data_IF_223953922648
#
_entry.id   IF_223953922648
#
_cell.length_a   1.000
_cell.length_b   1.000
_cell.length_c   1.000
_cell.angle_alpha   90.00
_cell.angle_beta   90.00
_cell.angle_gamma   90.00
#
_symmetry.space_group_name_H-M   'P 1'
#
loop_
_entity.id
_entity.type
_entity.pdbx_description
1 polymer ?
#
# COMPACT_ATOMS: atom_id res chain seq x y z
N UNK A 1 10.91 5.36 -29.66
CA UNK A 1 10.03 4.93 -28.63
C UNK A 1 8.52 5.70 -28.17
N UNK A 2 7.55 5.05 -28.51
CA UNK A 2 6.05 5.68 -28.18
C UNK A 2 5.81 5.30 -27.06
N UNK A 3 4.97 5.66 -26.18
CA UNK A 3 4.68 5.38 -25.17
C UNK A 3 2.93 5.75 -24.65
N UNK A 4 2.09 4.63 -24.33
CA UNK A 4 0.88 4.90 -24.79
C UNK A 4 -0.26 4.11 -23.47
N UNK A 5 -1.23 3.96 -23.70
CA UNK A 5 -2.06 2.95 -23.01
C UNK A 5 -2.63 1.53 -24.26
N UNK A 6 -2.06 1.03 -23.91
CA UNK A 6 -2.80 -0.44 -25.20
C UNK A 6 -3.94 -0.39 -25.41
N UNK A 7 -4.27 -1.12 -26.30
CA UNK A 7 -5.48 -1.01 -27.19
C UNK A 7 -5.78 -2.88 -26.49
N UNK A 8 -7.18 -3.00 -26.50
CA UNK A 8 -7.71 -4.14 -25.98
C UNK A 8 -6.91 -5.48 -26.85
N UNK A 9 -6.79 -5.54 -28.42
CA UNK A 9 -6.73 -6.52 -28.88
C UNK A 9 -4.57 -6.11 -29.01
N UNK A 10 -4.34 -5.28 -28.04
CA UNK A 10 -2.81 -5.56 -28.01
C UNK A 10 -2.52 -6.31 -26.25
N UNK A 11 -3.37 -7.09 -25.70
CA UNK A 11 -3.51 -7.59 -24.19
C UNK A 11 -2.76 -8.58 -24.59
N UNK A 12 -2.38 -9.46 -25.85
CA UNK A 12 -1.44 -10.58 -25.95
C UNK A 12 -0.18 -10.17 -25.71
N UNK A 13 -0.43 -9.58 -26.73
CA UNK A 13 1.31 -8.70 -26.89
C UNK A 13 2.19 -8.55 -25.41
N UNK A 14 1.33 -7.78 -24.53
CA UNK A 14 1.55 -7.25 -23.00
C UNK A 14 1.98 -8.52 -22.22
N UNK A 15 0.74 -9.18 -22.28
CA UNK A 15 1.12 -10.90 -21.05
C UNK A 15 1.98 -11.44 -22.06
N UNK A 16 2.68 -11.46 -23.15
CA UNK A 16 3.78 -12.07 -24.07
C UNK A 16 5.26 -11.16 -23.46
N UNK A 17 5.17 -10.41 -23.47
CA UNK A 17 5.69 -9.42 -22.80
C UNK A 17 6.37 -9.32 -20.95
N UNK A 18 4.92 -9.68 -20.69
CA UNK A 18 4.85 -10.03 -18.86
C UNK A 18 5.69 -11.21 -18.99
N UNK A 19 5.12 -12.62 -19.54
CA UNK A 19 5.44 -13.89 -19.69
C UNK A 19 7.34 -13.79 -19.40
N UNK A 20 7.56 -13.30 -20.46
CA UNK A 20 9.13 -13.38 -20.83
C UNK A 20 9.96 -12.78 -20.02
N UNK A 21 9.25 -11.63 -19.36
CA UNK A 21 9.89 -11.15 -17.70
C UNK A 21 9.86 -11.81 -16.82
N UNK A 22 8.94 -12.41 -16.09
CA UNK A 22 8.61 -13.44 -15.21
C UNK A 22 8.24 -14.66 -15.29
N UNK A 23 9.26 -15.09 -16.27
CA UNK A 23 9.27 -17.15 -16.57
C UNK A 23 8.01 -17.38 -16.29
N UNK A 24 7.05 -17.07 -17.00
CA UNK A 24 5.65 -17.48 -17.08
C UNK A 24 5.50 -18.42 -18.04
N UNK A 25 4.37 -19.33 -18.35
CA UNK A 25 3.96 -20.32 -19.30
C UNK A 25 3.03 -19.42 -20.19
N UNK A 26 3.00 -18.65 -21.25
CA UNK A 26 1.85 -18.41 -22.23
C UNK A 26 1.37 -19.30 -22.37
N UNK A 27 0.13 -18.86 -23.09
CA UNK A 27 -1.13 -19.18 -23.86
C UNK A 27 -1.89 -19.08 -24.61
N UNK A 28 -1.72 -18.67 -25.68
CA UNK A 28 -2.55 -17.55 -26.61
C UNK A 28 -4.20 -17.77 -26.57
N UNK A 29 -4.28 -19.42 -26.31
CA UNK A 29 -5.89 -19.59 -25.98
C UNK A 29 -6.53 -18.78 -24.55
N UNK A 30 -5.94 -19.03 -23.62
CA UNK A 30 -6.03 -18.14 -22.41
C UNK A 30 -5.54 -16.79 -21.79
N UNK A 31 -4.72 -16.51 -22.59
CA UNK A 31 -4.10 -15.28 -22.06
C UNK A 31 -3.98 -13.90 -22.93
N UNK A 32 -5.24 -13.84 -23.25
CA UNK A 32 -5.80 -13.07 -24.49
C UNK A 32 -6.36 -11.74 -23.63
N UNK A 33 -6.77 -11.25 -22.30
CA UNK A 33 -6.93 -10.40 -22.06
C UNK A 33 -6.31 -9.98 -20.52
N UNK A 34 -6.76 -8.65 -20.35
CA UNK A 34 -5.87 -7.92 -19.59
C UNK A 34 -7.11 -7.03 -18.75
N UNK A 35 -7.16 -7.34 -17.26
CA UNK A 35 -8.25 -6.34 -16.74
C UNK A 35 -8.26 -5.13 -16.04
N UNK A 36 -6.74 -4.57 -16.03
CA UNK A 36 -6.51 -3.70 -15.72
C UNK A 36 -5.79 -2.73 -17.17
N UNK A 37 -5.95 -1.13 -16.68
CA UNK A 37 -5.15 -0.39 -17.57
C UNK A 37 -3.75 -0.85 -17.82
N UNK A 38 -3.00 -0.59 -18.97
CA UNK A 38 -1.99 -1.10 -19.39
C UNK A 38 -1.27 0.11 -19.84
N UNK A 39 -0.01 0.75 -19.67
CA UNK A 39 0.72 1.40 -20.40
C UNK A 39 1.58 0.82 -20.61
N UNK A 40 2.20 1.10 -21.99
CA UNK A 40 2.98 -0.02 -22.98
C UNK A 40 4.24 1.25 -23.77
N UNK A 41 5.49 0.59 -23.99
CA UNK A 41 6.24 1.22 -24.84
C UNK A 41 6.69 0.32 -25.76
N UNK A 42 6.32 1.07 -26.88
CA UNK A 42 6.11 0.90 -28.40
C UNK A 42 7.48 1.11 -29.53
N UNK A 43 8.23 0.36 -30.33
CA UNK A 43 9.58 0.20 -30.57
C UNK A 43 9.37 -0.40 -31.88
N UNK A 44 9.21 0.54 -32.64
CA UNK A 44 8.71 0.22 -34.82
C UNK A 44 7.62 -0.49 -34.69
N UNK A 45 6.21 -0.01 -33.68
CA UNK A 45 5.25 -1.01 -33.67
C UNK A 45 4.95 -2.06 -32.69
N UNK A 46 6.42 -2.60 -32.14
CA UNK A 46 6.58 -3.83 -31.17
C UNK A 46 6.46 -3.18 -30.03
N UNK A 47 5.47 -3.79 -29.04
CA UNK A 47 5.35 -3.84 -27.44
C UNK A 47 6.51 -4.42 -27.27
N UNK A 48 7.75 -3.47 -26.49
CA UNK A 48 8.82 -3.81 -25.92
C UNK A 48 8.60 -3.63 -24.13
N UNK A 49 7.83 -3.02 -23.39
CA UNK A 49 7.68 -2.81 -22.10
C UNK A 49 6.75 -2.78 -21.88
N UNK A 50 5.88 -2.72 -20.72
CA UNK A 50 4.81 -2.44 -20.14
C UNK A 50 4.69 -2.25 -18.68
N UNK A 51 3.48 -1.69 -17.42
CA UNK A 51 3.23 -1.96 -16.75
C UNK A 51 1.83 -1.77 -16.68
N UNK A 52 0.97 -2.28 -15.59
CA UNK A 52 -0.25 -2.25 -15.06
C UNK A 52 -0.35 -0.98 -14.32
N UNK A 53 -1.39 -0.11 -14.78
CA UNK A 53 -1.80 0.99 -14.14
C UNK A 53 -3.07 0.92 -13.48
N UNK A 54 -3.09 0.53 -11.93
CA UNK A 54 -4.44 0.23 -11.37
C UNK A 54 -4.82 1.56 -10.32
N UNK A 55 -6.07 2.13 -10.71
CA UNK A 55 -6.82 3.30 -9.80
C UNK A 55 -7.28 2.66 -8.90
N UNK A 56 -6.90 3.51 -7.46
CA UNK A 56 -7.62 3.09 -6.50
C UNK A 56 -7.62 4.83 -5.23
N UNK A 57 -8.24 4.56 -4.19
CA UNK A 57 -8.01 5.70 -3.16
C UNK A 57 -7.92 4.64 -1.90
N UNK A 58 -6.86 5.88 -1.11
CA UNK A 58 -6.50 5.45 0.11
C UNK A 58 -6.75 6.57 1.49
N UNK A 59 -6.35 6.46 1.92
CA UNK A 59 -6.81 7.46 3.42
C UNK A 59 -5.53 7.65 3.68
N UNK A 60 -5.13 9.29 3.71
CA UNK A 60 -4.43 9.99 4.54
C UNK A 60 -5.02 10.43 5.37
N UNK A 61 -4.42 10.59 6.56
CA UNK A 61 -4.69 11.83 7.59
C UNK A 61 -6.19 11.86 7.53
N UNK A 62 -7.14 10.61 6.99
CA UNK A 62 -8.75 11.29 7.46
C UNK A 62 -9.63 11.84 5.87
N UNK A 63 -8.05 12.24 5.00
CA UNK A 63 -8.38 12.41 3.55
C UNK A 63 -8.73 11.55 2.33
N UNK A 64 -9.26 11.33 1.93
CA UNK A 64 -9.08 10.20 0.10
C UNK A 64 -8.23 10.89 -0.51
N UNK A 65 -7.55 10.45 -0.86
CA UNK A 65 -6.46 10.48 -1.66
C UNK A 65 -6.38 9.68 -3.22
N UNK A 66 -6.90 9.94 -4.23
CA UNK A 66 -6.52 9.71 -5.88
C UNK A 66 -4.71 8.59 -5.92
N UNK A 67 -4.94 7.52 -6.28
CA UNK A 67 -3.42 6.65 -5.97
C UNK A 67 -3.18 5.82 -7.17
N UNK A 68 -2.28 5.76 -7.92
CA UNK A 68 -1.73 4.38 -9.01
C UNK A 68 -1.45 3.66 -8.06
N UNK A 69 -1.70 1.97 -8.71
CA UNK A 69 -1.01 0.62 -7.72
C UNK A 69 -0.28 0.46 -9.46
N UNK A 70 1.24 0.22 -9.25
CA UNK A 70 2.26 -0.27 -10.57
C UNK A 70 2.43 -1.77 -10.26
N UNK A 71 1.65 -1.94 -10.96
CA UNK A 71 1.96 -3.77 -10.92
C UNK A 71 2.61 -4.23 -12.36
N UNK A 72 3.19 -5.37 -12.61
CA UNK A 72 3.66 -6.37 -13.73
C UNK A 72 4.91 -5.60 -14.44
N UNK A 73 5.42 -4.55 -14.17
CA UNK A 73 6.44 -4.22 -14.74
C UNK A 73 7.60 -4.96 -15.30
N UNK A 74 7.31 -4.68 -16.83
CA UNK A 74 8.03 -6.05 -17.76
C UNK A 74 8.49 -5.59 -18.74
N UNK A 75 9.84 -5.95 -19.43
CA UNK A 75 10.69 -5.28 -20.40
C UNK A 75 11.14 -6.56 -20.91
N UNK A 76 11.36 -6.53 -22.39
CA UNK A 76 11.93 -7.57 -23.19
C UNK A 76 13.33 -7.60 -23.11
N UNK A 77 14.65 -8.99 -22.74
CA UNK A 77 15.48 -8.85 -22.30
C UNK A 77 16.49 -8.36 -23.25
N UNK A 78 15.85 -8.01 -24.44
CA UNK A 78 16.78 -7.21 -25.92
C UNK A 78 16.79 -5.81 -26.05
N UNK A 79 15.51 -5.14 -24.96
CA UNK A 79 15.11 -3.81 -24.91
C UNK A 79 15.47 -3.37 -23.45
N UNK A 80 16.07 -4.55 -22.40
CA UNK A 80 16.44 -3.41 -20.92
C UNK A 80 17.82 -2.91 -21.72
N UNK A 81 17.68 -2.03 -20.09
CA UNK A 81 19.15 -0.49 -20.30
C UNK A 81 19.00 0.19 -21.19
N UNK A 82 17.59 0.31 -22.18
CA UNK A 82 17.85 1.15 -23.18
C UNK A 82 16.53 2.08 -23.18
N UNK A 83 16.28 2.73 -21.79
CA UNK A 83 15.21 3.61 -21.19
C UNK A 83 13.93 3.73 -21.07
N UNK A 84 13.62 1.99 -21.74
CA UNK A 84 12.01 1.86 -21.91
C UNK A 84 11.40 1.96 -21.11
N UNK A 85 11.84 1.48 -19.56
CA UNK A 85 10.94 1.02 -18.08
C UNK A 85 11.07 2.62 -17.73
N UNK A 86 12.16 3.57 -18.02
CA UNK A 86 11.96 4.90 -17.50
C UNK A 86 11.29 6.09 -18.25
N UNK A 87 11.12 5.59 -19.33
CA UNK A 87 9.92 6.56 -20.43
C UNK A 87 8.62 5.94 -19.73
N UNK A 88 8.38 4.43 -19.31
CA UNK A 88 6.99 4.27 -18.36
C UNK A 88 6.82 5.27 -17.06
N UNK A 89 7.90 4.76 -15.91
CA UNK A 89 7.78 6.17 -14.99
C UNK A 89 8.17 7.90 -15.14
N UNK A 90 8.29 8.12 -16.49
CA UNK A 90 8.52 9.26 -16.78
C UNK A 90 6.56 9.72 -17.17
N UNK A 91 6.21 9.06 -17.99
CA UNK A 91 4.93 8.94 -18.64
C UNK A 91 3.58 9.27 -18.09
N UNK A 92 3.83 8.24 -16.63
CA UNK A 92 2.70 8.19 -15.19
C UNK A 92 3.00 9.86 -14.65
N UNK A 93 4.20 9.98 -14.41
CA UNK A 93 4.96 11.39 -13.65
C UNK A 93 4.03 12.59 -14.80
N UNK A 94 4.08 12.55 -15.60
CA UNK A 94 3.68 13.84 -17.09
C UNK A 94 2.04 13.65 -16.40
N UNK A 95 1.63 12.28 -16.35
CA UNK A 95 -0.09 12.31 -16.31
C UNK A 95 -0.96 12.09 -15.00
N UNK A 96 0.22 12.00 -14.06
CA UNK A 96 -0.43 11.84 -12.46
C UNK A 96 -1.39 12.50 -12.13
N UNK A 97 -1.21 14.18 -12.65
CA UNK A 97 -2.13 15.01 -11.81
C UNK A 97 -4.07 15.33 -13.11
N UNK A 98 -3.80 14.88 -14.22
CA UNK A 98 -4.36 14.83 -14.85
C UNK A 98 -5.40 13.60 -14.22
N UNK A 99 -5.30 12.76 -14.48
CA UNK A 99 -5.19 11.19 -13.37
C UNK A 99 -5.67 11.48 -11.89
N UNK A 100 -5.38 12.34 -11.35
CA UNK A 100 -5.88 12.35 -9.98
C UNK A 100 -5.45 11.98 -9.47
N UNK A 101 -4.06 11.45 -9.22
CA UNK A 101 -2.81 10.16 -8.88
C UNK A 101 -2.03 11.31 -7.87
N UNK A 102 -2.56 11.40 -6.89
CA UNK A 102 -1.28 12.26 -5.41
C UNK A 102 -0.44 11.22 -5.35
N UNK A 103 -0.67 10.09 -5.18
CA UNK A 103 0.19 8.99 -4.70
C UNK A 103 0.62 7.89 -5.76
N UNK A 104 1.75 7.10 -5.74
CA UNK A 104 1.86 5.91 -6.25
C UNK A 104 2.29 4.95 -5.56
N UNK A 105 2.46 3.76 -6.07
CA UNK A 105 2.55 2.13 -4.69
C UNK A 105 3.26 1.38 -6.02
N UNK A 106 4.42 0.36 -5.46
CA UNK A 106 4.81 -1.19 -5.72
C UNK A 106 4.82 -1.54 -5.12
N UNK A 107 4.93 -2.87 -5.14
CA UNK A 107 6.04 -3.79 -4.55
C UNK A 107 7.24 -3.83 -5.09
N UNK A 108 8.16 -3.63 -4.74
CA UNK A 108 9.76 -3.42 -5.06
C UNK A 108 10.60 -4.94 -5.17
N UNK A 109 11.37 -5.09 -6.29
CA UNK A 109 11.82 -6.30 -6.01
C UNK A 109 13.34 -5.33 -5.59
N UNK A 110 13.87 -4.64 -5.63
CA UNK A 110 14.95 -3.61 -4.81
C UNK A 110 14.03 -2.28 -5.11
N UNK A 111 14.43 -1.96 -3.53
CA UNK A 111 14.29 -0.55 -3.32
C UNK A 111 15.19 0.70 -4.35
N UNK A 112 16.72 0.31 -4.28
CA UNK A 112 17.60 1.64 -4.93
C UNK A 112 17.20 1.37 -6.34
N UNK A 113 16.70 0.59 -7.04
CA UNK A 113 16.63 0.35 -8.47
C UNK A 113 15.07 1.39 -8.66
N UNK A 114 13.94 1.23 -7.47
CA UNK A 114 12.81 2.38 -8.10
C UNK A 114 13.05 3.70 -7.13
N UNK A 115 14.23 3.60 -6.46
CA UNK A 115 14.48 5.42 -6.17
C UNK A 115 14.84 6.26 -7.59
N UNK A 116 15.55 5.41 -8.26
CA UNK A 116 15.86 6.20 -9.76
C UNK A 116 14.70 7.17 -10.06
N UNK A 117 13.35 6.43 -9.87
CA UNK A 117 12.15 7.09 -10.73
C UNK A 117 11.16 8.01 -9.70
N UNK A 118 11.95 7.78 -8.31
CA UNK A 118 11.51 8.66 -7.14
C UNK A 118 10.64 7.79 -5.80
N UNK A 119 10.32 6.44 -6.00
CA UNK A 119 9.88 5.49 -4.93
C UNK A 119 10.13 5.47 -3.72
N UNK A 120 9.95 5.52 -2.74
CA UNK A 120 10.93 5.36 -1.80
C UNK A 120 10.32 4.23 -1.10
N UNK A 121 11.55 3.69 0.28
CA UNK A 121 10.35 2.77 1.15
C UNK A 121 9.34 3.39 1.85
N UNK A 122 8.42 2.58 1.88
CA UNK A 122 6.95 3.08 2.94
C UNK A 122 7.14 2.61 4.05
N UNK A 123 6.42 0.96 4.11
CA UNK A 123 6.35 -0.09 5.03
C UNK A 123 6.83 -1.07 4.72
N UNK A 124 7.13 -1.95 5.85
CA UNK A 124 7.88 -3.22 5.70
C UNK A 124 6.38 -3.99 5.76
N UNK A 125 6.19 -5.15 5.14
CA UNK A 125 5.27 -6.58 5.24
C UNK A 125 5.57 -7.63 6.30
N UNK A 126 5.00 -7.36 7.12
CA UNK A 126 5.02 -8.43 8.54
C UNK A 126 3.97 -9.72 8.83
N UNK A 127 4.89 -10.40 8.60
CA UNK A 127 3.87 -11.79 9.01
C UNK A 127 4.03 -12.23 10.57
N UNK A 128 3.42 -12.96 11.31
CA UNK A 128 3.35 -13.41 12.48
C UNK A 128 2.90 -14.94 12.38
N UNK A 129 3.55 -15.93 12.50
CA UNK A 129 3.09 -17.20 12.95
C UNK A 129 2.97 -17.44 14.36
N UNK A 130 1.88 -18.23 14.31
CA UNK A 130 1.59 -18.20 15.82
C UNK A 130 0.68 -19.90 15.54
N UNK A 131 1.47 -20.22 16.90
CA UNK A 131 1.04 -22.14 16.80
C UNK A 131 -0.35 -22.20 17.84
N UNK A 132 -1.47 -22.78 16.96
CA UNK A 132 -3.08 -22.39 17.48
C UNK A 132 -2.73 -22.85 18.93
N UNK A 133 -2.14 -23.17 19.51
CA UNK A 133 -2.34 -23.76 20.89
C UNK A 133 -2.24 -22.72 21.59
N UNK A 134 -1.53 -21.30 21.21
CA UNK A 134 -1.21 -20.25 21.76
C UNK A 134 -2.48 -19.24 21.80
N UNK A 135 -3.52 -19.53 21.45
CA UNK A 135 -4.84 -19.01 20.89
C UNK A 135 -5.84 -19.74 21.76
N UNK A 136 -5.37 -21.15 22.81
CA UNK A 136 -6.25 -21.69 23.40
C UNK A 136 -7.41 -20.67 24.88
N UNK A 137 -6.93 -20.08 25.12
CA UNK A 137 -7.22 -18.68 25.89
C UNK A 137 -8.80 -17.66 25.04
N UNK A 138 -8.42 -17.99 23.98
CA UNK A 138 -9.96 -17.46 23.08
C UNK A 138 -10.95 -18.55 22.93
N UNK A 139 -12.30 -18.57 23.40
CA UNK A 139 -13.16 -19.12 23.09
C UNK A 139 -13.58 -19.22 21.97
N UNK A 140 -13.82 -20.76 21.16
CA UNK A 140 -14.16 -20.59 20.05
C UNK A 140 -15.56 -20.52 19.72
N UNK A 141 -16.22 -20.45 18.59
CA UNK A 141 -17.58 -20.12 18.16
C UNK A 141 -17.72 -20.38 16.81
N UNK A 142 -18.74 -19.96 16.47
CA UNK A 142 -19.01 -20.21 15.08
C UNK A 142 -19.69 -19.13 14.40
N UNK A 143 -19.95 -17.89 15.27
CA UNK A 143 -20.73 -16.95 14.63
C UNK A 143 -19.69 -15.78 13.39
N UNK A 144 -19.47 -16.85 12.33
CA UNK A 144 -18.73 -15.93 11.32
C UNK A 144 -19.86 -16.35 9.84
N UNK A 145 -20.25 -15.49 8.69
CA UNK A 145 -21.13 -15.77 7.90
C UNK A 145 -19.71 -15.88 6.35
N UNK A 146 -20.24 -16.75 5.81
CA UNK A 146 -19.18 -16.53 4.54
C UNK A 146 -19.70 -15.51 3.85
N UNK A 147 -18.76 -15.05 3.13
CA UNK A 147 -18.83 -13.78 1.75
C UNK A 147 -19.06 -14.50 0.40
N UNK A 148 -19.81 -14.40 -0.21
CA UNK A 148 -20.26 -15.05 -1.41
C UNK A 148 -20.49 -13.48 -2.46
N UNK A 149 -20.17 -12.82 -2.14
CA UNK A 149 -20.50 -11.32 -2.99
C UNK A 149 -21.80 -10.47 -2.78
N UNK A 150 -22.81 -11.57 -2.09
CA UNK A 150 -24.06 -10.47 -2.17
C UNK A 150 -24.13 -10.08 -0.64
N UNK A 151 -23.19 -9.78 -0.23
CA UNK A 151 -22.66 -8.71 1.56
C UNK A 151 -22.01 -8.03 0.97
N UNK A 152 -21.67 -7.56 -0.30
CA UNK A 152 -20.38 -6.53 -0.64
C UNK A 152 -20.92 -5.21 -0.16
N UNK A 153 -22.00 -4.47 0.17
CA UNK A 153 -22.29 -3.44 0.72
C UNK A 153 -21.93 -3.32 1.96
N UNK A 154 -22.38 -4.40 2.81
CA UNK A 154 -22.14 -4.54 3.93
C UNK A 154 -20.61 -4.80 4.74
N UNK A 155 -19.61 -5.60 4.01
CA UNK A 155 -18.01 -5.56 3.88
C UNK A 155 -17.39 -4.43 3.65
N UNK A 156 -17.65 -3.59 2.41
CA UNK A 156 -17.45 -2.33 2.20
C UNK A 156 -17.21 -1.50 3.16
N UNK A 157 -18.66 -1.32 3.74
CA UNK A 157 -18.88 -0.44 4.53
C UNK A 157 -18.02 -0.87 5.96
N UNK A 158 -18.07 -1.96 6.56
CA UNK A 158 -16.87 -1.97 7.48
C UNK A 158 -15.51 -2.01 6.95
N UNK A 159 -15.13 -2.10 6.09
CA UNK A 159 -13.56 -2.03 5.87
C UNK A 159 -13.62 -0.88 5.60
N UNK A 160 -14.15 -0.03 4.70
CA UNK A 160 -14.35 1.63 4.74
C UNK A 160 -14.20 2.28 6.32
N UNK A 161 -14.76 1.84 6.73
CA UNK A 161 -14.89 2.15 8.61
C UNK A 161 -13.35 1.93 9.51
N UNK A 162 -12.85 0.40 9.10
CA UNK A 162 -11.29 0.89 9.59
C UNK A 162 -10.07 1.21 8.82
N UNK A 163 -10.44 1.78 7.30
CA UNK A 163 -9.65 2.49 6.48
C UNK A 163 -9.85 3.99 7.09
N UNK A 164 -10.77 4.55 7.58
CA UNK A 164 -10.60 5.89 7.92
C UNK A 164 -10.26 5.81 9.23
N UNK A 165 -9.43 4.73 10.05
CA UNK A 165 -8.41 4.88 11.48
C UNK A 165 -7.17 4.62 11.04
N UNK A 166 -6.64 4.11 10.01
CA UNK A 166 -5.32 3.53 9.44
C UNK A 166 -5.07 4.71 8.26
N UNK A 167 -4.10 4.68 8.46
CA UNK A 167 -3.19 5.54 7.62
C UNK A 167 -2.61 4.54 6.36
N UNK A 168 -2.97 5.64 4.98
CA UNK A 168 -2.80 4.35 3.76
C UNK A 168 -3.45 3.38 3.29
N UNK A 169 -4.00 3.15 4.62
CA UNK A 169 -5.15 2.11 3.62
C UNK A 169 -6.42 2.28 2.81
N UNK A 170 -5.96 1.01 1.92
CA UNK A 170 -6.97 1.62 0.56
C UNK A 170 -8.68 1.48 0.33
N UNK A 171 -9.33 1.89 0.12
CA UNK A 171 -10.68 1.56 0.06
C UNK A 171 -11.15 0.45 -1.07
N UNK A 172 -11.85 -0.75 -0.75
CA UNK A 172 -12.12 -1.49 -1.85
C UNK A 172 -13.27 -1.09 -2.02
N UNK A 173 -13.69 -0.78 -3.49
CA UNK A 173 -14.64 -0.47 -4.83
C UNK A 173 -15.17 -1.86 -5.83
N UNK A 174 -14.51 -2.86 -5.49
CA UNK A 174 -15.12 -3.89 -5.96
C UNK A 174 -15.68 -5.58 -5.41
N UNK A 175 -16.28 -6.20 -5.41
CA UNK A 175 -16.49 -7.89 -4.65
C UNK A 175 -15.59 -8.76 -4.58
N UNK A 176 -14.38 -8.62 -5.63
CA UNK A 176 -13.48 -9.25 -6.09
C UNK A 176 -12.25 -9.22 -4.84
N UNK A 177 -12.01 -7.88 -4.45
CA UNK A 177 -11.37 -7.67 -3.35
C UNK A 177 -11.58 -8.47 -2.00
N UNK A 178 -12.42 -8.58 -2.22
CA UNK A 178 -12.61 -9.99 -0.79
C UNK A 178 -13.34 -11.20 -1.11
N UNK A 179 -12.82 -11.45 -2.42
CA UNK A 179 -12.98 -13.43 -2.75
C UNK A 179 -14.09 -13.06 -3.07
N UNK A 180 -14.83 -12.62 -3.80
CA UNK A 180 -16.38 -13.37 -3.87
C UNK A 180 -16.90 -14.59 -4.53
N UNK A 181 -15.95 -15.57 -4.77
CA UNK A 181 -15.55 -16.93 -5.28
C UNK A 181 -15.26 -18.10 -4.55
N UNK A 182 -15.94 -17.74 -3.57
CA UNK A 182 -15.21 -18.74 -2.76
C UNK A 182 -14.89 -20.14 -2.49
N UNK A 183 -14.15 -21.26 -2.07
CA UNK A 183 -13.71 -22.19 -2.71
C UNK A 183 -13.11 -22.55 -3.85
N UNK A 184 -13.17 -21.61 -5.16
CA UNK A 184 -12.68 -21.93 -6.41
C UNK A 184 -11.21 -21.93 -6.17
N UNK A 185 -10.12 -21.33 -5.08
CA UNK A 185 -8.97 -21.18 -4.86
C UNK A 185 -8.46 -21.68 -3.60
N UNK A 186 -9.12 -22.44 -2.52
CA UNK A 186 -8.85 -22.43 -1.82
C UNK A 186 -9.18 -21.30 -0.64
N UNK A 187 -9.60 -20.13 -1.03
CA UNK A 187 -8.99 -18.47 -0.70
C UNK A 187 -11.29 -18.28 -0.42
N UNK A 188 -11.07 -18.17 1.28
CA UNK A 188 -12.11 -18.02 1.86
C UNK A 188 -12.53 -16.74 2.84
N UNK A 189 -13.36 -15.78 2.72
CA UNK A 189 -13.88 -14.24 3.38
C UNK A 189 -14.64 -14.92 4.51
N UNK A 190 -14.46 -14.62 5.42
CA UNK A 190 -15.85 -15.07 6.65
C UNK A 190 -16.15 -13.44 7.27
N UNK A 191 -16.87 -13.13 7.62
CA UNK A 191 -16.71 -11.81 8.68
C UNK A 191 -18.31 -12.04 9.68
N UNK A 192 -17.60 -11.20 10.90
CA UNK A 192 -19.21 -11.44 11.86
C UNK A 192 -19.87 -10.75 11.72
N UNK A 193 -20.45 -10.57 12.45
CA UNK A 193 -21.94 -9.50 12.85
C UNK A 193 -21.79 -9.76 14.57
N UNK A 194 -21.69 -7.69 15.23
CA UNK A 194 -22.33 -7.71 16.52
C UNK A 194 -23.64 -8.26 17.06
N UNK A 195 -24.12 -8.05 18.05
CA UNK A 195 -25.36 -7.82 18.32
C UNK A 195 -26.26 -7.46 18.07
N UNK A 196 -26.03 -6.08 17.53
CA UNK A 196 -26.87 -5.22 16.57
C UNK A 196 -27.19 -5.76 15.27
N UNK A 197 -26.55 -6.98 14.58
CA UNK A 197 -26.66 -7.67 13.31
C UNK A 197 -25.52 -6.62 12.89
N UNK A 198 -24.91 -5.87 12.69
CA UNK A 198 -24.09 -4.99 12.44
C UNK A 198 -22.47 -5.99 11.96
N UNK A 199 -21.95 -5.99 10.79
CA UNK A 199 -20.87 -6.49 10.76
C UNK A 199 -19.73 -5.50 11.28
N UNK A 200 -18.75 -6.31 11.91
CA UNK A 200 -17.18 -6.01 12.78
C UNK A 200 -16.30 -5.94 12.82
N UNK A 201 -16.15 -7.47 11.69
CA UNK A 201 -14.97 -7.72 11.56
C UNK A 201 -14.98 -9.00 10.31
N UNK A 202 -14.25 -8.87 9.82
CA UNK A 202 -13.99 -9.97 8.73
C UNK A 202 -12.24 -10.50 8.74
N UNK A 203 -12.13 -11.56 8.11
CA UNK A 203 -11.06 -12.57 7.97
C UNK A 203 -11.06 -13.26 6.38
N UNK A 204 -10.31 -12.69 5.65
CA UNK A 204 -9.87 -13.18 4.28
C UNK A 204 -8.69 -14.77 4.69
N UNK A 205 -8.53 -15.89 4.74
CA UNK A 205 -7.41 -16.99 3.95
C UNK A 205 -7.52 -18.12 3.21
N UNK A 206 -6.34 -18.05 3.55
CA UNK A 206 -6.49 -19.87 2.74
C UNK A 206 -5.88 -20.98 3.59
N UNK A 207 -6.21 -22.16 3.38
CA UNK A 207 -5.79 -23.61 4.39
C UNK A 207 -4.80 -24.24 3.42
N UNK A 208 -3.77 -24.63 3.85
CA UNK A 208 -3.18 -25.86 3.49
C UNK A 208 -2.82 -26.87 4.42
N UNK A 209 -2.96 -27.94 4.19
CA UNK A 209 -2.93 -28.98 4.89
C UNK A 209 -1.68 -29.78 5.11
N UNK A 210 -1.18 -30.39 6.23
CA UNK A 210 -1.80 -29.80 7.42
C UNK A 210 -0.79 -28.99 8.50
N UNK A 211 -0.41 -28.16 7.90
CA UNK A 211 0.67 -27.06 8.48
C UNK A 211 0.19 -26.13 8.55
N UNK A 212 -0.48 -24.82 7.59
CA UNK A 212 -0.62 -23.82 7.57
C UNK A 212 -2.41 -23.36 7.72
N UNK A 213 -3.14 -22.47 8.35
CA UNK A 213 -3.99 -21.81 8.00
C UNK A 213 -3.43 -19.64 7.42
N UNK A 214 -3.19 -19.41 6.70
CA UNK A 214 -2.73 -18.04 6.11
C UNK A 214 -3.85 -17.21 6.00
N UNK A 215 -3.76 -16.35 7.17
CA UNK A 215 -4.79 -14.80 7.04
C UNK A 215 -4.04 -13.60 6.07
N UNK A 216 -4.63 -13.45 5.09
CA UNK A 216 -4.13 -12.14 4.14
C UNK A 216 -5.22 -11.17 4.65
N UNK A 217 -6.19 -11.38 4.88
CA UNK A 217 -6.58 -9.92 5.62
C UNK A 217 -7.25 -10.17 6.75
N UNK A 218 -7.20 -9.19 7.51
CA UNK A 218 -7.93 -9.24 8.96
C UNK A 218 -8.06 -7.67 9.62
N UNK A 219 -9.58 -7.14 9.49
CA UNK A 219 -9.62 -6.15 9.75
C UNK A 219 -11.21 -6.20 10.74
N UNK A 220 -10.99 -5.35 11.90
CA UNK A 220 -11.83 -5.44 13.03
C UNK A 220 -12.12 -3.82 13.41
N UNK A 221 -13.28 -3.61 14.09
CA UNK A 221 -13.52 -2.84 14.59
C UNK A 221 -13.55 -2.03 16.55
N UNK A 222 -13.23 -3.52 16.95
CA UNK A 222 -12.94 -3.77 18.32
C UNK A 222 -12.20 -4.39 19.18
N UNK A 223 -11.73 -4.83 20.35
CA UNK A 223 -11.09 -6.10 20.21
C UNK A 223 -12.21 -7.23 20.35
N UNK A 224 -13.05 -6.79 21.09
CA UNK A 224 -14.39 -8.18 20.92
C UNK A 224 -14.43 -8.66 19.81
N UNK A 225 -14.52 -7.73 18.32
CA UNK A 225 -14.80 -8.61 17.19
C UNK A 225 -13.46 -9.42 16.54
N UNK A 226 -12.18 -8.81 16.98
CA UNK A 226 -11.15 -9.38 17.01
C UNK A 226 -11.00 -11.08 17.11
N UNK A 227 -11.57 -10.99 18.77
CA UNK A 227 -11.59 -12.19 19.75
C UNK A 227 -12.32 -13.09 18.58
N UNK A 228 -13.08 -12.47 18.28
CA UNK A 228 -14.73 -12.93 17.83
C UNK A 228 -14.18 -14.05 16.38
N UNK A 229 -13.39 -13.56 15.61
CA UNK A 229 -13.05 -13.80 14.49
C UNK A 229 -12.08 -14.63 14.81
N UNK A 230 -11.03 -14.32 15.78
CA UNK A 230 -10.01 -15.26 16.18
C UNK A 230 -10.44 -16.73 16.71
N UNK A 231 -11.92 -16.57 17.59
CA UNK A 231 -12.54 -17.61 17.95
C UNK A 231 -12.92 -18.53 16.86
N UNK A 232 -13.50 -18.26 15.85
CA UNK A 232 -14.19 -18.86 14.97
C UNK A 232 -13.05 -19.11 13.83
N UNK A 233 -11.67 -18.93 14.02
CA UNK A 233 -10.35 -19.60 13.42
C UNK A 233 -9.61 -20.82 13.78
N UNK A 234 -10.34 -20.63 14.89
CA UNK A 234 -9.90 -21.83 16.29
C UNK A 234 -10.85 -23.05 15.74
N UNK A 235 -11.66 -23.17 15.22
CA UNK A 235 -12.20 -24.44 14.90
C UNK A 235 -11.70 -25.04 13.41
N UNK A 236 -10.20 -24.47 13.16
CA UNK A 236 -9.13 -25.54 12.42
C UNK A 236 -8.21 -25.87 13.05
N UNK A 237 -8.44 -25.47 14.41
CA UNK A 237 -6.75 -26.34 15.48
C UNK A 237 -6.99 -27.83 15.21
N UNK A 238 -6.40 -28.48 15.48
CA UNK A 238 -6.47 -30.09 14.77
C UNK A 238 -6.52 -30.50 13.12
N UNK A 239 -7.10 -29.38 12.59
CA UNK A 239 -6.94 -29.52 11.14
C UNK A 239 -5.36 -29.23 10.76
N UNK A 240 -4.82 -27.81 10.94
CA UNK A 240 -3.63 -27.50 10.63
C UNK A 240 -3.10 -26.46 12.19
N UNK A 241 -1.83 -26.70 12.21
CA UNK A 241 -0.87 -26.24 13.40
C UNK A 241 -0.71 -24.94 13.49
N UNK A 242 -0.51 -24.58 12.45
CA UNK A 242 -0.24 -22.63 12.84
C UNK A 242 -0.61 -21.62 12.12
N UNK A 243 -1.60 -20.63 12.63
CA UNK A 243 -1.68 -19.45 11.87
C UNK A 243 -0.76 -18.73 11.54
N UNK A 244 -0.59 -18.07 10.08
CA UNK A 244 0.10 -17.16 9.50
C UNK A 244 -0.66 -15.74 9.54
N UNK A 245 -0.48 -14.83 10.04
CA UNK A 245 -1.16 -13.54 9.85
C UNK A 245 0.08 -12.41 9.09
N UNK A 246 -0.79 -12.56 7.47
CA UNK A 246 0.14 -12.06 6.91
C UNK A 246 -0.07 -10.75 6.70
N UNK A 247 0.96 -9.43 6.26
CA UNK A 247 0.71 -7.94 5.96
C UNK A 247 0.22 -6.98 6.93
N UNK A 248 0.71 -7.72 7.72
CA UNK A 248 0.10 -6.64 9.05
C UNK A 248 0.98 -5.94 9.62
N UNK A 249 1.05 -4.52 10.07
CA UNK A 249 1.43 -3.77 10.71
C UNK A 249 1.75 -3.96 11.89
N UNK A 250 2.84 -3.42 12.24
CA UNK A 250 3.46 -3.56 14.17
C UNK A 250 2.43 -2.41 14.63
N UNK A 251 1.28 -3.41 15.02
CA UNK A 251 -0.06 -2.68 15.55
C UNK A 251 -0.45 -3.70 17.45
N UNK A 252 -0.48 -2.89 17.96
CA UNK A 252 -1.12 -3.31 19.09
C UNK A 252 -1.95 -4.32 18.88
N UNK A 253 -2.69 -5.23 18.00
CA UNK A 253 -3.49 -6.14 17.86
C UNK A 253 -2.49 -7.04 18.16
N UNK A 254 -1.69 -7.45 17.72
CA UNK A 254 -0.70 -8.70 17.98
C UNK A 254 -0.23 -8.70 19.25
N UNK A 255 -0.35 -8.01 20.32
CA UNK A 255 -0.15 -8.42 21.81
C UNK A 255 -1.22 -8.34 22.50
N UNK A 256 -2.76 -8.43 21.67
CA UNK A 256 -3.74 -8.96 22.16
C UNK A 256 -3.67 -10.71 21.65
N UNK A 257 -3.21 -10.61 20.56
CA UNK A 257 -3.12 -12.34 19.91
C UNK A 257 -1.93 -13.00 20.64
N UNK A 258 -0.64 -12.62 20.71
CA UNK A 258 0.60 -13.10 21.34
C UNK A 258 0.37 -13.26 22.67
N UNK A 259 0.07 -14.70 23.04
CA UNK A 259 -0.76 -14.55 24.49
C UNK A 259 0.87 -15.75 24.52
N UNK A 260 1.74 -15.08 25.56
CA UNK A 260 2.81 -14.88 26.19
C UNK A 260 3.53 -16.45 26.13
N UNK A 261 2.98 -17.33 25.91
CA UNK A 261 4.14 -18.93 25.44
C UNK A 261 4.93 -18.62 24.35
N UNK A 262 6.04 -19.36 24.65
CA UNK A 262 6.87 -19.20 23.56
C UNK A 262 6.17 -20.22 22.11
N UNK A 263 6.89 -19.54 20.76
CA UNK A 263 6.76 -20.17 19.70
C UNK A 263 6.41 -19.19 18.47
N UNK A 264 6.19 -17.99 18.92
CA UNK A 264 5.68 -17.36 17.58
C UNK A 264 6.83 -16.96 17.18
N UNK A 265 7.06 -16.80 15.99
CA UNK A 265 7.85 -16.16 14.89
C UNK A 265 7.20 -14.79 13.93
N UNK A 266 8.31 -14.11 13.81
CA UNK A 266 7.59 -12.72 13.31
C UNK A 266 8.45 -12.88 11.85
N UNK A 267 8.66 -12.62 10.89
CA UNK A 267 9.22 -12.74 9.18
C UNK A 267 8.48 -11.55 8.79
N UNK A 268 9.71 -10.61 7.74
CA UNK A 268 9.30 -9.83 7.14
C UNK A 268 9.20 -10.01 5.57
N UNK A 269 7.97 -10.05 5.19
CA UNK A 269 7.95 -10.35 3.73
C UNK A 269 8.24 -9.51 2.20
N UNK A 270 9.06 -8.51 2.90
CA UNK A 270 8.79 -7.78 1.58
C UNK A 270 8.13 -6.32 2.02
N UNK A 271 8.49 -5.31 1.52
CA UNK A 271 8.23 -3.90 1.99
C UNK A 271 7.42 -3.65 0.77
N UNK A 272 6.24 -2.07 1.26
CA UNK A 272 5.64 -1.59 -0.08
C UNK A 272 6.89 0.43 -0.45
N UNK A 273 6.70 0.75 -1.46
CA UNK A 273 7.43 1.60 -2.15
C UNK A 273 6.29 2.42 -2.32
N UNK A 274 6.31 4.06 -2.21
CA UNK A 274 6.09 4.73 -2.51
C UNK A 274 6.61 6.18 -3.16
N UNK A 275 5.47 6.73 -4.22
CA UNK A 275 5.99 8.30 -4.44
C UNK A 275 5.20 9.19 -4.10
N UNK A 276 5.68 10.24 -4.28
CA UNK A 276 4.63 11.40 -4.36
C UNK A 276 4.36 12.13 -5.33
N UNK A 277 3.34 12.19 -6.21
CA UNK A 277 3.08 13.40 -7.26
C UNK A 277 2.42 14.50 -7.67
N UNK A 278 1.69 14.91 -6.05
CA UNK A 278 1.65 15.92 -5.63
C UNK A 278 2.33 16.20 -4.06
N UNK A 279 3.21 17.04 -3.78
CA UNK A 279 3.44 17.71 -2.39
C UNK A 279 2.19 18.38 -1.76
N UNK A 280 2.03 19.08 -3.08
CA UNK A 280 1.05 20.19 -1.94
C UNK A 280 -0.27 19.98 -1.51
N UNK A 281 -1.01 18.97 -1.98
CA UNK A 281 -2.00 18.34 -1.91
C UNK A 281 -1.98 16.94 -0.58
N UNK A 282 -0.58 16.53 -0.56
CA UNK A 282 -0.70 15.79 0.85
C UNK A 282 0.33 16.59 2.05
N UNK A 283 0.65 17.90 1.70
CA UNK A 283 0.93 18.65 2.77
C UNK A 283 -0.52 19.36 3.16
N UNK A 284 -1.23 19.68 2.27
CA UNK A 284 -2.68 20.12 2.32
C UNK A 284 -3.83 19.30 3.40
N UNK A 285 -3.17 17.92 3.03
CA UNK A 285 -3.99 16.66 3.46
C UNK A 285 -3.57 16.19 4.97
N UNK A 286 -2.29 17.06 5.48
CA UNK A 286 -1.69 16.57 6.86
C UNK A 286 -2.31 16.91 7.97
N UNK A 287 -2.56 16.23 8.89
CA UNK A 287 -2.95 16.74 10.48
C UNK A 287 -1.87 17.39 11.01
N UNK A 288 -2.02 18.76 11.22
CA UNK A 288 -1.01 19.96 11.84
C UNK A 288 -1.66 20.05 13.56
N UNK A 289 -0.16 20.39 14.37
CA UNK A 289 -0.58 20.44 15.78
C UNK A 289 -1.38 21.46 15.40
N UNK A 290 -1.80 21.78 17.68
CA UNK A 290 -2.60 23.44 17.30
C UNK A 290 -1.85 23.91 17.67
N UNK A 291 -0.55 24.28 18.15
CA UNK A 291 0.13 25.22 18.24
C UNK A 291 0.95 25.99 16.73
N UNK A 292 1.01 27.49 17.06
CA UNK A 292 1.69 27.89 15.24
C UNK A 292 3.30 27.04 15.42
N UNK A 293 3.24 26.71 14.07
CA UNK A 293 4.88 26.80 13.53
C UNK A 293 5.10 26.62 11.39
N UNK A 294 5.99 27.10 11.79
CA UNK A 294 6.47 27.06 10.16
C UNK A 294 7.33 26.35 9.50
N UNK A 295 7.64 25.79 8.49
CA UNK A 295 9.21 25.19 8.06
C UNK A 295 9.02 25.37 6.07
N UNK A 296 9.94 25.14 6.22
CA UNK A 296 10.02 25.29 4.75
C UNK A 296 11.16 24.11 4.30
N UNK A 297 10.25 23.25 3.05
CA UNK A 297 11.16 22.20 2.55
C UNK A 297 11.09 22.35 0.84
N UNK A 298 12.14 22.42 0.41
CA UNK A 298 12.91 22.35 -0.71
C UNK A 298 12.86 20.90 -1.08
N UNK A 299 11.94 20.48 -2.65
CA UNK A 299 11.11 19.64 -3.08
C UNK A 299 12.68 19.54 -4.30
N UNK A 300 12.98 18.45 -4.54
CA UNK A 300 14.19 18.12 -5.97
C UNK A 300 13.37 17.02 -6.75
N UNK A 301 12.11 17.57 -6.55
CA UNK A 301 11.98 16.45 -7.82
C UNK A 301 12.18 17.32 -9.43
N UNK A 302 12.07 16.57 -10.38
CA UNK A 302 11.96 16.88 -11.65
C UNK A 302 10.61 17.33 -12.49
N UNK A 303 9.09 17.05 -12.11
CA UNK A 303 8.23 17.30 -11.92
C UNK A 303 7.64 18.69 -11.24
N UNK A 304 8.04 19.57 -12.07
CA UNK A 304 7.61 21.26 -11.93
C UNK A 304 6.39 21.44 -10.78
N UNK A 305 5.10 20.71 -10.69
CA UNK A 305 4.32 20.89 -9.71
C UNK A 305 5.14 20.28 -7.90
N UNK A 306 5.89 19.78 -8.28
CA UNK A 306 6.95 19.52 -7.26
C UNK A 306 7.73 19.94 -6.96
N UNK A 307 8.49 20.53 -7.99
CA UNK A 307 9.87 21.32 -7.60
C UNK A 307 10.05 22.60 -7.01
N UNK A 308 10.60 22.97 -6.46
CA UNK A 308 10.77 23.97 -6.02
C UNK A 308 10.36 24.65 -4.05
N UNK A 309 10.55 25.35 -3.39
CA UNK A 309 10.22 25.42 -1.73
C UNK A 309 8.73 25.01 -1.13
N UNK A 310 8.77 24.62 -0.71
CA UNK A 310 7.27 24.42 0.06
C UNK A 310 7.49 25.29 1.36
N UNK A 311 6.71 25.96 1.56
CA UNK A 311 6.60 27.03 2.76
C UNK A 311 5.24 26.51 3.37
N UNK A 312 5.46 25.89 4.66
CA UNK A 312 4.25 25.76 5.28
C UNK A 312 3.48 26.58 6.64
N UNK A 313 2.87 27.01 6.57
CA UNK A 313 2.32 27.94 8.02
C UNK A 313 1.73 27.18 8.81
N UNK A 314 1.13 26.86 9.67
CA UNK A 314 0.43 25.56 10.20
C UNK A 314 -0.03 26.37 11.68
N UNK A 315 -1.26 26.61 12.04
CA UNK A 315 -1.68 26.87 13.48
C UNK A 315 -3.30 26.08 13.23
N UNK A 316 -3.57 25.50 14.95
CA UNK A 316 -4.91 24.91 15.04
C UNK A 316 -5.89 23.99 14.13
N UNK A 317 -4.55 22.94 13.91
CA UNK A 317 -4.55 21.67 12.69
C UNK A 317 -4.77 22.11 11.78
N UNK A 318 -4.54 23.39 10.92
CA UNK A 318 -4.49 24.06 9.54
C UNK A 318 -3.01 24.44 9.29
N UNK A 319 -2.74 24.59 7.83
CA UNK A 319 -1.91 24.51 7.15
C UNK A 319 -2.41 25.77 5.96
N UNK A 320 -1.27 26.89 5.85
CA UNK A 320 -1.47 27.42 4.61
C UNK A 320 -0.05 26.93 3.73
N UNK A 321 0.00 26.62 2.79
CA UNK A 321 1.03 26.00 2.10
C UNK A 321 1.28 26.97 0.95
N UNK A 322 2.41 27.80 0.85
CA UNK A 322 3.16 28.52 -0.09
C UNK A 322 4.08 27.85 -1.16
N UNK A 323 4.30 27.50 -2.45
CA UNK A 323 5.10 27.14 -2.88
C UNK A 323 6.00 28.67 -3.18
N UNK A 324 6.99 28.57 -3.39
CA UNK A 324 8.36 29.45 -3.34
C UNK A 324 9.21 29.36 -4.93
N UNK A 325 9.40 30.22 -5.51
CA UNK A 325 10.43 29.41 -6.88
C UNK A 325 12.18 29.42 -5.78
N UNK A 326 12.39 30.57 -4.67
CA UNK A 326 14.22 30.53 -4.28
C UNK A 326 13.56 30.78 -2.95
N UNK A 327 14.90 30.73 -2.03
CA UNK A 327 14.25 31.00 -0.84
C UNK A 327 15.28 30.52 0.49
N UNK A 328 15.97 30.51 1.53
CA UNK A 328 15.88 29.86 2.45
C UNK A 328 15.16 28.44 2.59
N UNK A 329 15.84 27.42 3.29
CA UNK A 329 14.62 26.19 3.81
C UNK A 329 15.03 25.61 4.73
N UNK A 330 14.70 24.84 5.52
CA UNK A 330 14.74 24.07 6.47
C UNK A 330 15.52 22.58 6.43
N UNK A 331 15.28 22.03 5.30
CA UNK A 331 15.55 20.80 4.69
C UNK A 331 15.32 20.66 3.72
N UNK A 332 15.85 19.82 2.68
CA UNK A 332 15.94 19.37 1.08
C UNK A 332 15.43 17.85 1.03
N UNK A 333 15.11 17.33 0.06
CA UNK A 333 14.01 16.53 -0.05
C UNK A 333 14.08 15.74 -1.46
N UNK A 334 14.84 14.70 -1.87
CA UNK A 334 14.82 14.00 -2.76
C UNK A 334 13.54 13.35 -3.12
N UNK A 335 13.10 12.84 -3.81
CA UNK A 335 11.39 12.52 -4.41
C UNK A 335 11.40 11.19 -3.45
N UNK A 336 11.78 10.43 -3.62
CA UNK A 336 12.00 8.70 -2.59
C UNK A 336 11.90 9.37 -1.26
N UNK A 337 12.97 10.21 -0.84
CA UNK A 337 12.76 10.63 0.42
C UNK A 337 11.69 11.16 0.57
N UNK A 338 10.95 12.08 0.07
CA UNK A 338 9.80 12.87 0.34
C UNK A 338 8.83 11.53 0.67
N UNK A 339 8.70 10.92 -0.16
CA UNK A 339 7.56 9.53 0.60
C UNK A 339 7.81 9.39 1.84
N UNK A 340 9.19 8.52 2.42
CA UNK A 340 9.51 8.37 3.51
C UNK A 340 8.75 9.32 4.61
N UNK A 341 9.27 10.45 4.41
CA UNK A 341 9.03 11.78 5.27
C UNK A 341 7.71 12.02 5.57
N UNK A 342 7.23 12.23 4.21
CA UNK A 342 5.42 12.89 4.53
C UNK A 342 4.46 12.23 4.45
N UNK A 343 4.84 10.72 4.30
CA UNK A 343 3.40 9.67 4.15
C UNK A 343 3.67 9.16 5.11
N UNK A 344 5.00 8.56 5.90
CA UNK A 344 5.00 7.43 7.33
C UNK A 344 5.70 8.49 8.29
N UNK A 345 6.26 8.93 8.20
CA UNK A 345 7.07 10.44 9.01
C UNK A 345 8.04 9.07 9.66
N UNK A 346 8.93 8.48 9.27
CA UNK A 346 9.98 7.92 8.80
C UNK A 346 10.95 9.10 9.47
N UNK A 347 12.06 8.62 10.30
CA UNK A 347 12.93 10.09 10.68
C UNK A 347 12.50 11.00 11.17
N UNK A 348 11.42 10.88 11.87
CA UNK A 348 10.42 11.60 12.74
C UNK A 348 11.52 12.94 13.97
N UNK A 349 12.88 12.83 13.18
CA UNK A 349 13.58 13.13 14.70
C UNK A 349 14.77 14.04 13.86
N UNK A 350 15.11 15.18 13.74
CA UNK A 350 16.13 15.50 12.81
C UNK A 350 17.69 14.57 12.93
N UNK A 351 17.96 14.00 14.00
CA UNK A 351 19.11 13.00 13.99
C UNK A 351 18.41 11.81 13.52
N UNK A 352 17.09 11.15 13.69
CA UNK A 352 16.90 9.87 12.60
C UNK A 352 17.02 10.33 11.62
N UNK A 353 16.73 11.47 10.82
CA UNK A 353 16.45 11.74 9.38
C UNK A 353 17.20 11.76 8.84
N UNK A 354 18.63 12.45 9.38
CA UNK A 354 19.96 12.66 8.68
C UNK A 354 20.36 11.57 7.97
N UNK A 355 20.20 10.35 8.52
CA UNK A 355 20.61 9.01 7.94
C UNK A 355 19.77 8.17 6.78
N UNK A 356 18.85 8.98 6.73
CA UNK A 356 17.74 8.60 5.35
C UNK A 356 18.91 9.15 4.35
N UNK A 357 19.03 8.32 3.22
CA UNK A 357 19.25 8.54 2.06
C UNK A 357 18.48 10.06 0.84
N UNK A 358 18.93 10.65 0.70
CA UNK A 358 17.83 11.82 -0.18
C UNK A 358 17.22 13.37 0.94
N UNK A 359 18.01 12.82 2.31
CA UNK A 359 17.87 14.16 3.02
C UNK A 359 18.70 14.87 3.44
N UNK A 360 18.51 16.33 3.42
CA UNK A 360 19.73 16.81 4.08
C UNK A 360 18.97 17.86 4.73
N UNK A 361 19.49 18.40 5.66
CA UNK A 361 19.21 19.38 7.02
C UNK A 361 19.91 20.81 6.70
N UNK A 362 19.67 21.47 7.02
CA UNK A 362 19.95 22.96 6.83
C UNK A 362 19.71 23.11 8.47
N UNK A 363 19.14 22.97 9.13
CA UNK A 363 18.94 23.15 10.64
C UNK A 363 18.06 21.82 11.58
N UNK A 364 18.26 22.36 12.61
CA UNK A 364 17.30 21.21 13.36
C UNK A 364 15.63 21.10 12.97
N UNK A 365 15.15 21.33 11.92
CA UNK A 365 13.82 21.20 11.31
C UNK A 365 12.73 21.28 12.36
N UNK A 366 13.06 21.78 13.46
CA UNK A 366 11.80 21.29 14.72
C UNK A 366 10.52 21.24 14.17
N UNK A 367 9.74 22.61 13.78
CA UNK A 367 8.62 22.51 13.32
C UNK A 367 7.94 21.07 12.35
N UNK A 368 8.86 21.04 11.14
CA UNK A 368 8.83 20.26 10.41
C UNK A 368 8.70 18.59 10.99
N UNK A 369 9.76 18.17 11.83
CA UNK A 369 9.14 17.01 12.68
C UNK A 369 8.11 17.01 13.57
N UNK A 370 7.58 18.49 14.46
CA UNK A 370 6.24 17.93 15.01
C UNK A 370 4.96 18.01 14.25
N UNK A 371 5.30 18.57 13.04
CA UNK A 371 4.06 18.48 11.90
C UNK A 371 4.34 16.96 11.23
N UNK A 372 5.10 16.56 11.00
CA UNK A 372 5.47 15.21 10.89
C UNK A 372 5.67 13.99 11.76
N UNK A 373 5.03 13.13 12.61
CA UNK A 373 5.72 12.39 13.58
C UNK A 373 5.69 11.12 13.01
N UNK A 374 6.23 10.24 13.57
CA UNK A 374 5.93 8.52 13.30
C UNK A 374 4.27 8.59 12.91
N UNK A 375 3.67 8.35 12.04
CA UNK A 375 2.70 7.34 11.64
C UNK A 375 2.59 5.76 11.31
N UNK A 376 2.04 4.93 11.68
CA UNK A 376 1.61 3.73 11.19
C UNK A 376 0.87 3.97 10.26
N UNK A 377 1.43 3.71 9.26
CA UNK A 377 1.44 3.25 8.01
C UNK A 377 0.35 1.96 7.30
N UNK A 378 -0.18 1.74 6.82
CA UNK A 378 -0.96 0.47 6.51
C UNK A 378 -1.25 0.21 5.06
N UNK A 379 0.01 0.13 4.37
CA UNK A 379 -0.15 -0.19 2.84
C UNK A 379 -0.02 -1.42 2.76
N UNK A 380 -1.28 -2.25 2.03
CA UNK A 380 -0.78 -3.47 2.09
C UNK A 380 -1.44 -4.63 1.36
N UNK A 381 -2.19 -3.98 0.24
CA UNK A 381 -2.91 -4.41 -0.92
C UNK A 381 -1.71 -4.53 -2.33
N UNK A 382 -2.16 -5.91 -2.50
CA UNK A 382 -1.55 -6.79 -4.31
C UNK A 382 -1.67 -6.31 -5.35
N UNK A 383 -1.23 -5.46 -6.13
CA UNK A 383 -2.01 -5.30 -7.41
C UNK A 383 -0.97 -6.09 -8.60
#
# INVERSE_FOLDING_TARGET
>A
MEVRFIKPEEAADFLKVSATSFIWKFDEKVDDHVDTPVLAVFDNGKLISGLEAIDFECNYCGTSLGTIGIGCVCCLPEARRKGAVRALFDKIGEIALEQNWTLGFLHPFSIEYYEQFGYGHLNQLLSIHVPFVNLNHIPRNTNAVLYTGEQFEELSALHNKCVIMENLLTYRKDKKCFCDKPRENTDYTYFRRNEKGEADAYVRFTVSRPDTLTVEDLYFLTPEALFGILGFLRNYDGIVKELIIRRQYQGSAFSLIADRVSGEKYSWDGCMAARIYDIKKVLESNIYPDEHGIFRIRSLDKYEQNSGIFEVEYEKGKANITLLKDGKYDLSLEPHAAARLLLAGEGHTAESAAYLNGVHLNNSADDFFKAFPHRPTRFVDSF
#
